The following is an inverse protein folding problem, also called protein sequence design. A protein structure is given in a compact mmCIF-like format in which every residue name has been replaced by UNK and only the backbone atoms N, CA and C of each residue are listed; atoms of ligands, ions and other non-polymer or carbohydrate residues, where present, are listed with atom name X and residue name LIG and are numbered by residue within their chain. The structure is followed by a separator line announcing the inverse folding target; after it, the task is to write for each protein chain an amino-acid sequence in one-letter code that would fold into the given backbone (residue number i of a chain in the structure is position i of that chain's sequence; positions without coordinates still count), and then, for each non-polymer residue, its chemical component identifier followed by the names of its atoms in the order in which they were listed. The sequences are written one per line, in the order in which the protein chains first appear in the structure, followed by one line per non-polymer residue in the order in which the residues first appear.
data_IF_495082395611
#
_entry.id   IF_495082395611
#
_cell.length_a   1.000
_cell.length_b   1.000
_cell.length_c   1.000
_cell.angle_alpha   90.00
_cell.angle_beta   90.00
_cell.angle_gamma   90.00
#
_symmetry.space_group_name_H-M   'P 1'
#
loop_
_entity.id
_entity.type
_entity.pdbx_description
1 polymer ?
#
# COMPACT_ATOMS: atom_id res chain seq x y z
N UNK A 1 -34.85 -5.75 -4.47
CA UNK A 1 -33.67 -5.84 -4.05
C UNK A 1 -32.86 -4.69 -4.78
N UNK A 2 -32.50 -3.44 -3.90
CA UNK A 2 -32.41 -2.30 -4.82
C UNK A 2 -31.06 -2.70 -5.00
N UNK A 3 -30.47 -2.99 -6.30
CA UNK A 3 -28.95 -2.89 -7.28
C UNK A 3 -28.20 -1.71 -6.62
N UNK A 4 -27.36 -2.29 -5.45
CA UNK A 4 -26.25 -0.91 -4.92
C UNK A 4 -25.31 -0.94 -5.85
N UNK A 5 -25.07 -1.57 -6.93
CA UNK A 5 -23.53 -1.63 -7.40
C UNK A 5 -23.24 -0.08 -8.23
N UNK A 6 -24.05 0.16 -8.90
CA UNK A 6 -23.85 1.98 -10.09
C UNK A 6 -23.18 2.87 -8.34
N UNK A 7 -23.95 2.33 -7.30
CA UNK A 7 -23.65 3.61 -6.10
C UNK A 7 -22.34 3.44 -5.36
N UNK A 8 -21.58 1.95 -5.25
CA UNK A 8 -20.78 1.41 -5.03
C UNK A 8 -19.46 1.91 -5.34
N UNK A 9 -19.79 1.77 -6.96
CA UNK A 9 -18.70 2.07 -8.04
C UNK A 9 -18.57 3.10 -7.85
N UNK A 10 -19.63 3.79 -8.43
CA UNK A 10 -19.45 5.87 -8.19
C UNK A 10 -19.01 5.90 -7.04
N UNK A 11 -18.98 5.79 -5.70
CA UNK A 11 -18.44 6.32 -4.72
C UNK A 11 -16.93 5.96 -5.18
N UNK A 12 -16.05 4.69 -4.89
CA UNK A 12 -15.28 4.34 -5.07
C UNK A 12 -14.47 5.07 -5.91
N UNK A 13 -14.95 5.35 -7.60
CA UNK A 13 -14.83 6.03 -8.44
C UNK A 13 -14.37 7.31 -8.28
N UNK A 14 -15.14 7.96 -7.62
CA UNK A 14 -15.13 9.66 -6.79
C UNK A 14 -13.78 9.65 -5.93
N UNK A 15 -13.80 8.80 -4.76
CA UNK A 15 -12.54 8.44 -3.74
C UNK A 15 -11.20 8.25 -4.60
N UNK A 16 -11.59 7.64 -5.48
CA UNK A 16 -9.99 7.25 -6.27
C UNK A 16 -9.38 8.48 -6.55
N UNK A 17 -10.52 9.52 -7.58
CA UNK A 17 -10.41 10.21 -8.01
C UNK A 17 -9.73 11.80 -6.84
N UNK A 18 -10.24 11.75 -5.98
CA UNK A 18 -10.08 12.61 -5.01
C UNK A 18 -8.94 12.18 -4.49
N UNK A 19 -8.41 11.14 -3.89
CA UNK A 19 -7.32 10.20 -3.50
C UNK A 19 -5.86 11.10 -4.62
N UNK A 20 -6.21 10.96 -5.72
CA UNK A 20 -5.16 10.56 -6.92
C UNK A 20 -4.71 12.35 -6.35
N UNK A 21 -6.19 13.06 -6.97
CA UNK A 21 -5.42 14.62 -6.51
C UNK A 21 -4.79 15.18 -5.34
N UNK A 22 -5.31 14.37 -4.65
CA UNK A 22 -4.55 14.55 -2.84
C UNK A 22 -3.14 14.22 -3.34
N UNK A 23 -2.72 13.32 -3.43
CA UNK A 23 -1.80 12.46 -3.73
C UNK A 23 -0.45 13.65 -4.95
N UNK A 24 -1.29 14.02 -5.98
CA UNK A 24 -0.65 14.75 -7.04
C UNK A 24 -0.27 15.92 -6.18
N UNK A 25 -1.13 16.66 -5.61
CA UNK A 25 -1.00 18.18 -5.11
C UNK A 25 -0.19 18.40 -3.51
N UNK A 26 -0.36 17.23 -2.91
CA UNK A 26 -0.06 17.55 -1.91
C UNK A 26 0.84 16.33 -1.01
N UNK A 27 0.66 15.33 -1.60
CA UNK A 27 1.74 14.36 -0.94
C UNK A 27 2.39 13.93 -1.88
N UNK A 28 2.96 13.93 -3.34
CA UNK A 28 4.20 13.70 -4.26
C UNK A 28 4.91 14.36 -3.99
N UNK A 29 4.65 16.21 -3.57
CA UNK A 29 5.67 17.30 -3.04
C UNK A 29 6.01 17.38 -1.76
N UNK A 30 5.38 16.77 -1.13
CA UNK A 30 5.87 16.23 0.24
C UNK A 30 6.77 15.43 0.34
N UNK A 31 6.74 14.28 0.17
CA UNK A 31 7.47 13.09 -0.13
C UNK A 31 8.80 13.40 -1.09
N UNK A 32 8.92 14.60 -2.09
CA UNK A 32 9.63 14.76 -2.67
C UNK A 32 10.85 15.88 -1.58
N UNK A 33 10.15 16.16 -0.78
CA UNK A 33 11.13 16.72 0.34
C UNK A 33 11.59 16.04 1.15
N UNK A 34 11.27 14.91 1.91
CA UNK A 34 11.61 13.76 2.51
C UNK A 34 13.36 12.87 1.82
N UNK A 35 14.22 12.61 3.12
CA UNK A 35 15.02 11.59 2.45
C UNK A 35 13.67 9.84 1.98
N UNK A 36 14.30 9.69 0.91
CA UNK A 36 13.91 7.88 0.62
C UNK A 36 13.44 7.53 1.60
N UNK A 37 13.97 6.78 2.75
CA UNK A 37 13.66 6.19 3.59
C UNK A 37 12.30 6.73 4.37
N UNK A 38 12.43 7.69 4.75
CA UNK A 38 11.69 8.53 5.28
C UNK A 38 9.50 8.76 4.75
N UNK A 39 10.21 8.71 3.14
CA UNK A 39 9.39 8.47 2.05
C UNK A 39 8.41 7.48 2.39
N UNK A 40 9.39 6.61 1.90
CA UNK A 40 8.69 5.38 1.86
C UNK A 40 7.91 4.36 3.03
N UNK A 41 9.13 5.27 4.32
CA UNK A 41 8.47 4.56 5.65
C UNK A 41 6.58 5.48 5.80
N UNK A 42 6.61 6.46 5.40
CA UNK A 42 5.62 7.12 5.54
C UNK A 42 4.39 6.76 4.39
N UNK A 43 4.49 5.96 3.51
CA UNK A 43 3.50 5.41 2.36
C UNK A 43 3.11 3.96 3.13
N UNK A 44 4.00 2.94 3.76
CA UNK A 44 4.21 1.54 4.12
C UNK A 44 3.30 1.96 5.57
N UNK A 45 3.14 2.85 5.56
CA UNK A 45 1.78 3.07 7.50
C UNK A 45 0.48 2.63 6.63
N UNK A 46 0.00 3.11 5.45
CA UNK A 46 -1.16 3.15 5.05
C UNK A 46 -1.34 1.44 4.62
N UNK A 47 -0.63 0.70 4.53
CA UNK A 47 -0.68 -1.07 4.53
C UNK A 47 -0.54 -1.30 5.72
N UNK A 48 0.42 -1.08 6.51
CA UNK A 48 0.46 -1.93 7.72
C UNK A 48 -1.39 -1.63 8.70
N UNK A 49 -2.22 -0.92 7.93
CA UNK A 49 -3.89 -0.94 8.51
C UNK A 49 -4.50 -1.60 7.81
N UNK A 50 -4.17 -2.63 6.60
CA UNK A 50 -4.75 -3.81 5.68
C UNK A 50 -5.13 -4.89 7.34
N UNK A 51 -4.48 -4.48 8.22
CA UNK A 51 -5.00 -5.49 8.82
C UNK A 51 -7.21 -5.35 9.84
N UNK A 52 -7.15 -4.40 9.05
CA UNK A 52 -8.49 -4.09 9.16
C UNK A 52 -9.62 -4.83 8.64
N UNK A 53 -8.51 -5.49 7.63
CA UNK A 53 -9.62 -6.77 6.87
C UNK A 53 -10.26 -7.95 7.75
N UNK A 54 -9.68 -8.06 9.30
CA UNK A 54 -10.00 -9.22 9.60
C UNK A 54 -11.20 -8.74 10.02
N UNK A 55 -12.23 -7.78 10.07
CA UNK A 55 -13.38 -7.61 10.36
C UNK A 55 -14.52 -8.24 9.31
N UNK A 56 -14.15 -8.93 8.01
CA UNK A 56 -14.60 -9.81 7.35
C UNK A 56 -15.45 -10.47 7.44
N UNK A 57 -14.49 -11.44 9.02
CA UNK A 57 -15.40 -12.58 9.55
C UNK A 57 -16.34 -11.93 10.77
N UNK A 58 -16.84 -10.39 10.85
CA UNK A 58 -18.11 -9.82 11.10
C UNK A 58 -18.55 -9.60 10.14
N UNK A 59 -18.47 -9.08 9.21
CA UNK A 59 -19.56 -8.74 7.74
C UNK A 59 -20.42 -10.13 7.67
N UNK A 60 -19.24 -11.23 7.48
CA UNK A 60 -19.82 -12.84 6.84
C UNK A 60 -20.70 -12.99 7.95
N UNK A 61 -20.65 -13.08 9.76
CA UNK A 61 -21.41 -13.45 10.53
C UNK A 61 -22.98 -12.25 10.90
N UNK A 62 -22.55 -10.94 10.01
CA UNK A 62 -23.78 -9.84 9.66
C UNK A 62 -24.48 -10.43 8.43
N UNK A 63 -24.03 -11.31 7.47
CA UNK A 63 -24.79 -11.71 6.88
C UNK A 63 -24.27 -11.15 5.36
N UNK A 64 -23.06 -10.79 5.14
CA UNK A 64 -22.36 -10.35 4.33
C UNK A 64 -22.11 -11.46 3.43
N UNK A 65 -22.36 -12.01 1.85
CA UNK A 65 -22.58 -13.43 1.55
C UNK A 65 -21.34 -13.84 0.81
N UNK A 66 -19.97 -13.96 1.78
CA UNK A 66 -18.72 -13.88 1.28
C UNK A 66 -18.95 -15.35 1.70
N UNK A 67 -18.14 -16.59 0.76
CA UNK A 67 -17.93 -17.48 1.21
C UNK A 67 -16.96 -17.64 2.34
N UNK A 68 -16.58 -18.89 2.76
CA UNK A 68 -15.42 -19.24 3.80
C UNK A 68 -14.57 -18.70 3.71
N UNK A 69 -14.03 -19.21 2.40
CA UNK A 69 -12.91 -19.51 1.29
C UNK A 69 -12.55 -17.95 0.73
N UNK A 70 -12.97 -17.38 0.51
CA UNK A 70 -13.08 -15.81 0.17
C UNK A 70 -12.75 -14.92 0.86
N UNK A 71 -13.71 -15.29 2.24
CA UNK A 71 -13.02 -14.26 3.55
C UNK A 71 -11.30 -14.37 3.64
N UNK A 72 -11.10 -15.89 4.10
CA UNK A 72 -9.94 -16.37 4.40
C UNK A 72 -9.05 -15.97 2.72
N UNK A 73 -9.35 -16.16 2.01
CA UNK A 73 -8.37 -15.19 0.68
C UNK A 73 -8.13 -13.59 1.08
N UNK A 74 -8.70 -13.18 1.17
CA UNK A 74 -8.87 -11.62 1.54
C UNK A 74 -7.99 -11.58 2.95
N UNK A 75 -8.51 -12.46 3.61
CA UNK A 75 -7.81 -12.27 5.11
C UNK A 75 -5.59 -11.97 5.27
N UNK A 76 -5.98 -13.16 4.52
CA UNK A 76 -4.08 -13.66 3.73
C UNK A 76 -3.33 -12.74 3.62
N UNK A 77 -4.11 -12.19 1.82
CA UNK A 77 -3.56 -11.01 1.39
C UNK A 77 -2.89 -9.80 2.19
N UNK A 78 -4.35 -9.57 2.66
CA UNK A 78 -4.13 -8.06 3.53
C UNK A 78 -3.52 -8.24 4.84
N UNK A 79 -3.65 -9.10 5.48
CA UNK A 79 -2.36 -9.35 6.83
C UNK A 79 -1.22 -9.57 6.62
N UNK A 80 -1.10 -10.05 5.40
CA UNK A 80 0.25 -10.80 4.94
C UNK A 80 0.94 -9.24 4.35
N UNK A 81 0.40 -8.75 3.46
CA UNK A 81 0.80 -7.11 2.97
C UNK A 81 0.96 -6.16 4.36
N UNK A 82 -0.05 -6.29 5.14
CA UNK A 82 0.44 -5.50 6.92
C UNK A 82 1.72 -6.14 7.45
N UNK A 83 2.07 -6.98 7.35
CA UNK A 83 2.97 -7.78 8.10
C UNK A 83 4.53 -7.42 7.52
N UNK A 84 4.47 -7.69 6.02
CA UNK A 84 5.11 -7.10 5.11
C UNK A 84 5.88 -5.37 5.15
N UNK A 85 4.33 -4.89 5.05
CA UNK A 85 4.97 -3.10 5.00
C UNK A 85 5.49 -3.19 6.52
N UNK A 86 5.34 -3.41 7.98
CA UNK A 86 5.70 -3.57 9.04
C UNK A 86 6.88 -4.05 8.93
N UNK A 87 7.46 -5.26 8.77
CA UNK A 87 8.69 -5.50 8.87
C UNK A 87 9.75 -5.16 7.74
N UNK A 88 8.71 -4.24 6.64
CA UNK A 88 9.97 -2.91 5.48
C UNK A 88 10.03 -2.06 6.56
N UNK A 89 9.00 -1.18 7.09
CA UNK A 89 9.43 0.07 8.00
C UNK A 89 10.77 -0.42 8.93
N UNK A 90 10.52 -1.48 9.45
CA UNK A 90 11.51 -1.76 10.42
C UNK A 90 12.90 -1.72 9.91
N UNK A 91 13.10 -2.58 8.76
CA UNK A 91 14.70 -2.61 7.84
C UNK A 91 14.76 -1.06 7.17
N UNK A 92 13.86 -0.40 6.93
CA UNK A 92 14.03 1.06 6.36
C UNK A 92 14.87 1.66 7.70
N UNK A 93 13.95 1.52 8.71
CA UNK A 93 14.57 2.43 9.76
C UNK A 93 15.95 2.38 10.15
N UNK A 94 16.70 0.80 9.92
CA UNK A 94 17.70 0.28 10.40
C UNK A 94 18.66 0.35 9.15
N UNK A 95 18.78 1.07 7.63
CA UNK A 95 19.12 1.42 6.70
C UNK A 95 19.42 0.12 6.00
N UNK A 96 18.72 -0.92 6.57
CA UNK A 96 19.05 -2.09 5.78
C UNK A 96 18.23 -2.17 4.64
N UNK A 97 19.06 -2.57 3.51
CA UNK A 97 18.67 -3.09 1.93
C UNK A 97 17.30 -4.07 1.88
N UNK A 98 17.14 -4.87 2.87
CA UNK A 98 16.22 -5.41 2.43
C UNK A 98 14.71 -5.38 3.22
N UNK A 99 14.75 -3.90 3.73
CA UNK A 99 13.61 -2.92 3.33
C UNK A 99 13.18 -2.28 2.11
N UNK A 100 14.16 -2.04 1.01
CA UNK A 100 13.65 -1.80 -0.04
C UNK A 100 12.87 -3.03 -0.45
N UNK A 101 13.65 -4.18 -0.87
CA UNK A 101 13.49 -5.70 -1.38
C UNK A 101 11.71 -6.01 -0.75
N UNK A 102 11.56 -5.60 0.48
CA UNK A 102 10.55 -5.63 0.99
C UNK A 102 8.92 -4.38 0.65
N UNK A 103 10.07 -3.46 0.24
CA UNK A 103 8.74 -2.74 -0.15
C UNK A 103 8.15 -2.82 -1.69
N UNK A 104 9.48 -3.43 -2.90
CA UNK A 104 8.73 -4.21 -3.73
C UNK A 104 8.14 -5.35 -3.48
N UNK A 105 8.20 -6.29 -3.13
CA UNK A 105 7.34 -7.52 -2.58
C UNK A 105 5.97 -6.83 -2.24
N UNK A 106 5.77 -6.09 -1.44
CA UNK A 106 4.54 -5.50 -1.31
C UNK A 106 4.03 -4.83 -2.51
N UNK A 107 4.50 -4.33 -2.90
CA UNK A 107 3.84 -3.88 -4.75
C UNK A 107 3.32 -4.77 -5.63
N UNK A 108 4.35 -6.06 -5.49
CA UNK A 108 3.88 -7.26 -6.24
C UNK A 108 2.75 -7.72 -5.61
N UNK A 109 2.65 -8.04 -4.08
CA UNK A 109 1.87 -8.46 -3.44
C UNK A 109 0.44 -7.99 -3.94
N UNK A 110 0.62 -6.64 -3.43
CA UNK A 110 -0.66 -5.98 -3.35
C UNK A 110 -1.72 -5.86 -4.79
N UNK A 111 -0.76 -5.63 -5.87
CA UNK A 111 -1.08 -5.73 -7.19
C UNK A 111 -1.80 -7.01 -7.26
N UNK A 112 -1.18 -7.94 -6.85
CA UNK A 112 -1.79 -9.64 -6.81
C UNK A 112 -3.14 -9.35 -6.28
N UNK A 113 -3.00 -8.99 -5.05
CA UNK A 113 -4.35 -9.70 -4.12
C UNK A 113 -5.48 -8.76 -4.64
N UNK A 114 -5.41 -7.01 -4.92
CA UNK A 114 -6.36 -6.45 -5.77
C UNK A 114 -6.72 -7.02 -6.60
N UNK A 115 -5.94 -7.91 -7.55
CA UNK A 115 -6.69 -8.63 -9.13
C UNK A 115 -7.67 -9.74 -8.53
N UNK A 116 -7.09 -10.33 -7.27
CA UNK A 116 -7.69 -11.45 -7.05
C UNK A 116 -9.09 -11.70 -6.09
N UNK A 117 -9.01 -10.24 -5.44
CA UNK A 117 -10.18 -9.71 -4.76
C UNK A 117 -10.95 -9.28 -5.85
N UNK A 118 -10.85 -8.42 -6.62
CA UNK A 118 -11.86 -7.86 -7.64
C UNK A 118 -12.61 -9.20 -8.35
N UNK A 119 -12.03 -10.27 -8.68
CA UNK A 119 -12.21 -11.76 -9.63
C UNK A 119 -12.96 -11.99 -8.30
N UNK A 120 -12.54 -12.75 -7.15
CA UNK A 120 -13.65 -13.37 -5.80
C UNK A 120 -14.81 -12.32 -5.91
N UNK A 121 -14.33 -11.18 -6.20
CA UNK A 121 -15.75 -10.22 -5.59
C UNK A 121 -16.67 -10.09 -6.90
N UNK A 122 -16.24 -10.92 -8.05
CA UNK A 122 -17.14 -10.81 -9.84
C UNK A 122 -17.60 -12.48 -9.26
N UNK A 123 -16.93 -13.30 -8.95
CA UNK A 123 -17.04 -14.64 -8.99
C UNK A 123 -18.50 -15.43 -7.76
N UNK A 124 -18.26 -14.75 -6.91
CA UNK A 124 -19.11 -14.41 -5.62
C UNK A 124 -20.64 -13.45 -5.48
N UNK A 125 -20.29 -13.03 -6.42
CA UNK A 125 -21.46 -11.72 -6.52
C UNK A 125 -21.73 -10.61 -5.54
N UNK A 126 -20.48 -10.34 -5.26
CA UNK A 126 -20.24 -9.59 -3.88
C UNK A 126 -20.30 -7.92 -4.40
N UNK A 127 -20.47 -7.47 -5.33
CA UNK A 127 -20.33 -5.83 -5.62
C UNK A 127 -21.96 -5.54 -5.48
N UNK A 128 -21.88 -4.18 -4.66
CA UNK A 128 -23.16 -3.81 -3.81
C UNK A 128 -23.65 -4.28 -2.85
N UNK A 129 -22.78 -5.56 -2.36
CA UNK A 129 -23.36 -6.24 -1.19
C UNK A 129 -23.22 -5.80 0.18
N UNK A 130 -22.38 -4.58 0.17
CA UNK A 130 -20.94 -4.06 0.97
C UNK A 130 -22.21 -3.02 2.04
N UNK A 131 -22.01 -3.34 2.94
CA UNK A 131 -22.88 -2.23 4.28
C UNK A 131 -21.94 -2.19 5.18
N UNK A 132 -22.16 -1.14 5.98
CA UNK A 132 -21.74 -0.65 7.17
C UNK A 132 -20.06 -0.47 6.75
N UNK A 133 -19.15 -1.19 7.76
CA UNK A 133 -18.49 -1.02 7.95
C UNK A 133 -17.14 -1.73 6.56
N UNK A 134 -17.87 -2.63 6.04
CA UNK A 134 -17.48 -3.57 4.62
C UNK A 134 -17.32 -2.54 3.83
N UNK A 135 -19.02 -1.24 3.34
CA UNK A 135 -18.90 -0.22 2.60
C UNK A 135 -17.55 0.82 2.63
N UNK A 136 -16.70 1.43 4.07
CA UNK A 136 -16.46 2.23 4.19
C UNK A 136 -14.88 1.16 3.77
N UNK A 137 -14.59 0.43 3.64
CA UNK A 137 -13.88 -0.01 3.79
C UNK A 137 -13.49 -0.27 1.85
N UNK A 138 -14.39 -0.83 1.50
CA UNK A 138 -14.28 -0.98 -0.12
C UNK A 138 -14.57 0.59 -0.78
N UNK A 139 -14.90 1.37 -0.20
CA UNK A 139 -15.18 2.91 -0.96
C UNK A 139 -14.38 3.59 -0.77
N UNK A 140 -13.66 3.72 0.42
CA UNK A 140 -12.52 4.84 0.83
C UNK A 140 -11.05 4.06 1.48
N UNK A 141 -10.89 2.95 1.91
CA UNK A 141 -9.45 2.23 2.18
C UNK A 141 -8.90 1.43 1.11
N UNK A 142 -9.68 1.01 0.47
CA UNK A 142 -8.94 0.43 -1.01
C UNK A 142 -8.59 1.25 -1.87
N UNK A 143 -9.18 2.29 -2.53
CA UNK A 143 -8.93 3.71 -2.80
C UNK A 143 -7.67 4.33 -2.71
N UNK A 144 -7.23 4.21 -0.80
CA UNK A 144 -5.98 4.66 0.06
C UNK A 144 -4.82 4.02 -0.50
N UNK A 145 -5.26 1.69 -0.61
CA UNK A 145 -4.36 1.28 -0.73
C UNK A 145 -3.78 1.70 -2.03
N UNK A 146 -4.41 1.82 -3.23
CA UNK A 146 -4.11 1.61 -4.52
C UNK A 146 -3.37 2.92 -4.93
N UNK A 147 -3.76 4.01 -4.37
CA UNK A 147 -2.92 5.51 -4.59
C UNK A 147 -1.44 5.04 -3.91
N UNK A 148 -1.48 4.64 -2.17
CA UNK A 148 -0.52 4.64 -1.72
C UNK A 148 0.61 3.98 -2.28
N UNK A 149 0.06 2.62 -3.10
CA UNK A 149 1.18 1.67 -3.64
C UNK A 149 1.56 2.18 -4.52
N UNK A 150 0.97 2.84 -5.55
CA UNK A 150 1.07 3.66 -7.06
C UNK A 150 2.11 4.55 -6.56
N UNK A 151 1.85 5.62 -5.42
CA UNK A 151 3.26 6.53 -5.47
C UNK A 151 4.58 5.57 -4.72
N UNK A 152 3.97 4.52 -4.26
CA UNK A 152 5.44 3.34 -3.10
C UNK A 152 6.44 3.20 -4.10
N UNK A 153 5.45 2.29 -5.66
CA UNK A 153 6.64 1.97 -7.02
C UNK A 153 6.65 3.03 -7.67
N UNK A 154 6.39 4.36 -7.42
CA UNK A 154 7.17 5.42 -8.31
C UNK A 154 7.88 6.21 -7.39
N UNK A 155 7.83 5.96 -6.19
CA UNK A 155 9.02 6.69 -5.41
C UNK A 155 10.24 5.33 -5.69
N UNK A 156 10.05 4.21 -5.60
CA UNK A 156 11.26 3.08 -5.68
C UNK A 156 11.55 3.26 -6.74
N UNK A 157 11.26 3.53 -8.09
CA UNK A 157 11.92 3.84 -9.16
C UNK A 157 12.31 4.54 -9.76
N UNK A 158 11.70 6.58 -9.15
CA UNK A 158 12.06 7.55 -9.31
C UNK A 158 13.29 8.02 -8.49
N UNK A 159 13.55 7.15 -7.58
CA UNK A 159 14.96 7.36 -6.28
C UNK A 159 15.89 6.18 -6.27
N UNK A 160 15.74 5.44 -7.24
CA UNK A 160 15.93 3.91 -7.35
C UNK A 160 18.08 4.60 -6.84
N UNK A 161 18.76 5.36 -7.58
CA UNK A 161 19.85 6.06 -7.75
C UNK A 161 19.85 6.59 -6.30
N UNK A 162 19.33 6.96 -5.71
CA UNK A 162 19.73 8.03 -4.19
C UNK A 162 20.02 6.94 -3.05
N UNK A 163 21.06 7.56 -2.52
CA UNK A 163 21.56 7.01 -0.89
C UNK A 163 20.74 6.82 -0.26
N UNK A 164 20.74 5.44 0.91
CA UNK A 164 19.43 4.77 1.26
C UNK A 164 19.63 6.07 2.54
N UNK A 165 20.63 6.80 3.69
CA UNK A 165 20.56 6.92 4.60
C UNK A 165 21.60 7.98 3.95
N UNK A 166 21.60 9.07 5.44
CA UNK A 166 22.44 10.34 5.49
C UNK A 166 24.11 9.99 5.73
N UNK A 167 23.76 8.41 6.15
CA UNK A 167 25.60 7.72 6.98
C UNK A 167 26.27 7.41 5.85
N UNK A 168 25.51 7.01 5.01
CA UNK A 168 26.14 6.84 3.37
C UNK A 168 26.42 7.87 2.54
N UNK A 169 26.09 9.08 2.36
CA UNK A 169 26.14 10.42 2.07
C UNK A 169 27.27 11.19 3.11
N UNK A 170 27.32 10.38 4.14
CA UNK A 170 28.94 11.37 4.62
C UNK A 170 30.21 10.32 4.17
N UNK A 171 30.06 9.42 4.31
CA UNK A 171 31.12 8.60 3.92
C UNK A 171 31.54 8.46 2.44
N UNK A 172 30.86 9.26 1.04
CA UNK A 172 31.35 9.04 -0.14
C UNK A 172 32.20 10.25 -0.19
N UNK A 173 32.25 11.36 0.37
CA UNK A 173 32.63 12.67 0.04
C UNK A 173 34.85 11.89 0.67
N UNK A 174 34.71 11.60 1.66
CA UNK A 174 35.52 11.06 2.52
C UNK A 174 36.52 9.74 1.56
N UNK A 175 35.82 8.70 0.99
CA UNK A 175 36.45 7.99 0.03
C UNK A 175 37.15 8.78 -1.31
N UNK A 176 36.81 9.49 -1.81
CA UNK A 176 36.83 10.42 -2.88
C UNK A 176 38.25 11.04 -2.80
N UNK A 177 37.49 11.98 -1.47
CA UNK A 177 39.36 12.56 -1.25
C UNK A 177 40.23 11.38 -0.60
N UNK A 178 40.53 10.01 -0.04
CA UNK A 178 41.47 9.28 -0.07
C UNK A 178 41.95 9.20 -1.45
N UNK A 179 41.10 8.71 -2.40
CA UNK A 179 41.62 8.32 -3.83
C UNK A 179 42.61 9.44 -4.64
N UNK A 180 42.22 10.66 -4.26
CA UNK A 180 42.69 11.36 -4.54
C UNK A 180 44.40 12.12 -3.90
N UNK A 181 44.71 11.63 -2.69
CA UNK A 181 45.95 11.57 -2.09
C UNK A 181 46.61 10.31 -2.43
N UNK A 182 46.38 9.33 -2.95
CA UNK A 182 47.03 8.32 -3.28
C UNK A 182 47.89 8.54 -4.43
N UNK A 183 47.26 9.08 -5.52
CA UNK A 183 48.15 9.42 -6.60
C UNK A 183 49.08 10.92 -6.47
#
# INVERSE_FOLDING_TARGET
MNNLVPAQAGAQFITLFIFITLARWYVAPWLAKRERADALIALLWVHVFRYVALQIFVAQRDGFPISTHGAMEIIIGDVGGAIIAFAAIVLLRQGAFAGVVLCWLLVAETATDTFLNIRSGIEEHLMGAASGVTWMILVFFVPAIIVSVGLLAWQLVARRSEPRNEHQRRELPVAAGRLLEQR
#
